data_IF_987962905656
#
_entry.id   IF_987962905656
#
_cell.length_a   1.000
_cell.length_b   1.000
_cell.length_c   1.000
_cell.angle_alpha   90.00
_cell.angle_beta   90.00
_cell.angle_gamma   90.00
#
_symmetry.space_group_name_H-M   'P 1'
#
loop_
_entity.id
_entity.type
_entity.pdbx_description
1 polymer ?
#
# COMPACT_ATOMS: atom_id res chain seq x y z
N UNK A 1 -21.62 -34.58 23.76
CA UNK A 1 -20.24 -33.97 23.79
C UNK A 1 -20.13 -32.87 22.84
N UNK A 2 -20.65 -31.39 22.52
CA UNK A 2 -20.37 -30.72 21.20
C UNK A 2 -18.96 -29.77 21.63
N UNK A 3 -17.99 -30.28 20.54
CA UNK A 3 -16.93 -29.55 20.18
C UNK A 3 -17.01 -28.33 19.75
N UNK A 4 -16.79 -27.30 20.55
CA UNK A 4 -16.92 -25.78 19.73
C UNK A 4 -15.86 -25.70 19.18
N UNK A 5 -15.67 -26.14 17.98
CA UNK A 5 -14.73 -26.04 16.43
C UNK A 5 -15.19 -24.31 16.04
N UNK A 6 -13.92 -23.58 16.34
CA UNK A 6 -13.78 -22.33 15.81
C UNK A 6 -14.83 -21.82 15.75
N UNK A 7 -14.84 -20.48 16.62
CA UNK A 7 -14.91 -19.31 17.12
C UNK A 7 -14.33 -18.61 15.93
N UNK A 8 -14.54 -18.13 15.05
CA UNK A 8 -14.87 -17.22 13.93
C UNK A 8 -14.29 -15.90 13.87
N UNK A 9 -13.15 -16.21 13.42
CA UNK A 9 -12.08 -15.31 12.79
C UNK A 9 -12.82 -14.92 11.72
N UNK A 10 -14.14 -14.07 12.00
CA UNK A 10 -15.23 -13.12 10.89
C UNK A 10 -15.36 -11.74 11.41
N UNK A 11 -14.56 -11.41 12.45
CA UNK A 11 -14.84 -9.32 12.81
C UNK A 11 -13.03 -8.91 11.97
N UNK A 12 -13.31 -9.14 10.50
CA UNK A 12 -12.26 -8.05 10.18
C UNK A 12 -12.04 -7.88 8.49
N UNK A 13 -13.37 -7.93 8.76
CA UNK A 13 -13.74 -7.27 6.07
C UNK A 13 -14.47 -6.26 6.38
N UNK A 14 -15.22 -5.36 7.93
CA UNK A 14 -15.67 -4.11 7.55
C UNK A 14 -14.67 -3.06 7.24
N UNK A 15 -13.88 -2.96 8.26
CA UNK A 15 -12.81 -1.92 8.59
C UNK A 15 -11.90 -1.81 7.47
N UNK A 16 -12.09 -3.19 7.04
CA UNK A 16 -10.62 -2.92 5.88
C UNK A 16 -10.93 -2.36 4.24
N UNK A 17 -12.81 -2.18 3.60
CA UNK A 17 -12.65 -1.64 2.80
C UNK A 17 -12.91 0.02 2.70
N UNK A 18 -12.80 0.30 4.13
CA UNK A 18 -12.82 2.09 4.02
C UNK A 18 -11.29 2.15 3.89
N UNK A 19 -10.94 1.55 4.23
CA UNK A 19 -8.89 2.60 4.22
C UNK A 19 -9.28 2.13 2.88
N UNK A 20 -8.96 0.78 2.25
CA UNK A 20 -8.78 1.05 0.71
C UNK A 20 -9.00 2.17 -0.31
N UNK A 21 -10.52 2.59 -0.31
CA UNK A 21 -10.37 3.45 -1.03
C UNK A 21 -10.01 5.24 -0.61
N UNK A 22 -9.37 4.89 1.04
CA UNK A 22 -8.82 6.38 0.83
C UNK A 22 -7.32 6.31 0.44
N UNK A 23 -6.73 5.09 -0.25
CA UNK A 23 -5.55 5.44 -0.68
C UNK A 23 -5.39 4.79 -2.24
N UNK A 24 -6.59 4.20 -2.97
CA UNK A 24 -6.94 3.89 -4.18
C UNK A 24 -7.12 5.38 -5.37
N UNK A 25 -6.19 5.88 -6.21
CA UNK A 25 -6.22 7.21 -6.79
C UNK A 25 -5.91 8.34 -6.16
N UNK A 26 -5.22 8.32 -4.44
CA UNK A 26 -5.01 9.34 -3.82
C UNK A 26 -3.79 9.48 -3.74
N UNK A 27 -2.80 10.68 -3.61
CA UNK A 27 -1.79 10.99 -3.66
C UNK A 27 -1.11 10.76 -1.99
N UNK A 28 -0.24 9.30 -1.94
CA UNK A 28 0.38 8.19 -1.20
C UNK A 28 1.61 9.28 0.15
N UNK A 29 1.80 10.17 -0.71
CA UNK A 29 2.91 11.30 -0.36
C UNK A 29 4.14 11.62 -1.01
N UNK A 30 5.00 13.17 -0.04
CA UNK A 30 6.34 13.45 -0.92
C UNK A 30 7.26 12.14 -0.49
N UNK A 31 7.91 11.70 -1.62
CA UNK A 31 8.68 11.29 -1.07
C UNK A 31 10.09 11.41 -1.95
N UNK A 32 11.49 11.51 -0.68
CA UNK A 32 12.62 11.76 -1.14
C UNK A 32 13.51 10.73 -2.63
N UNK A 33 13.74 11.31 -3.75
CA UNK A 33 14.37 10.29 -4.34
C UNK A 33 15.57 10.41 -3.49
N UNK A 34 16.40 8.72 -4.00
CA UNK A 34 17.62 9.14 -3.76
C UNK A 34 19.06 9.22 -4.76
N UNK A 35 20.10 9.50 -4.35
CA UNK A 35 21.21 9.83 -5.46
C UNK A 35 20.98 9.98 -6.37
N UNK A 36 19.94 8.15 -7.24
CA UNK A 36 19.80 8.33 -8.36
C UNK A 36 18.62 8.87 -8.99
N UNK A 37 18.11 9.69 -8.57
CA UNK A 37 16.47 10.08 -8.88
C UNK A 37 15.27 9.11 -8.65
N UNK A 38 15.78 7.59 -7.66
CA UNK A 38 14.53 7.01 -8.06
C UNK A 38 14.26 7.27 -6.29
N UNK A 39 12.88 6.74 -6.11
CA UNK A 39 12.40 6.65 -5.51
C UNK A 39 12.33 5.19 -4.69
N UNK A 40 13.20 4.71 -3.18
CA UNK A 40 12.86 3.61 -2.83
C UNK A 40 11.78 3.46 -2.60
N UNK A 41 11.27 1.60 -3.36
CA UNK A 41 9.91 1.02 -2.89
C UNK A 41 9.57 0.62 -1.61
N UNK A 42 10.70 0.75 -1.25
CA UNK A 42 10.95 -0.15 0.44
C UNK A 42 9.74 1.04 0.98
N UNK A 43 10.45 2.04 1.01
CA UNK A 43 9.44 3.25 1.65
C UNK A 43 7.98 3.22 1.41
N UNK A 44 7.94 3.79 -0.21
CA UNK A 44 6.75 3.26 -0.45
C UNK A 44 5.68 2.16 0.45
N UNK A 45 6.20 1.02 0.27
CA UNK A 45 5.72 0.20 1.06
C UNK A 45 5.44 -0.09 2.15
N UNK A 46 6.15 0.50 2.99
CA UNK A 46 5.66 1.25 4.38
C UNK A 46 4.99 2.06 4.76
N UNK A 47 4.72 3.22 3.77
CA UNK A 47 3.78 3.70 4.11
C UNK A 47 1.99 3.46 3.87
N UNK A 48 2.24 2.63 2.37
CA UNK A 48 1.00 2.00 2.30
C UNK A 48 0.34 1.06 3.13
N UNK A 49 1.40 0.37 3.59
CA UNK A 49 1.36 -0.45 4.49
C UNK A 49 0.67 0.02 5.87
N UNK A 50 1.61 1.23 6.71
CA UNK A 50 0.70 1.98 7.46
C UNK A 50 -0.72 2.63 7.14
N UNK A 51 -1.03 3.29 5.98
CA UNK A 51 -2.34 3.58 5.60
C UNK A 51 -3.21 2.58 5.96
N UNK A 52 -3.21 1.76 5.15
CA UNK A 52 -3.97 0.29 4.56
C UNK A 52 -4.13 -0.26 6.45
N UNK A 53 -3.05 -0.09 7.04
CA UNK A 53 -3.04 -0.87 8.30
C UNK A 53 -2.39 -2.65 8.30
N UNK A 54 -1.81 -2.87 7.26
CA UNK A 54 -1.89 -4.15 6.62
C UNK A 54 0.28 -4.24 6.81
N UNK A 55 0.68 -5.68 7.19
CA UNK A 55 1.35 -6.18 6.73
C UNK A 55 2.36 -5.96 5.94
N UNK A 56 4.05 -5.30 5.78
CA UNK A 56 4.00 -5.06 4.29
C UNK A 56 4.71 -6.44 3.58
N UNK A 57 4.71 -7.85 4.52
CA UNK A 57 4.37 -8.91 4.09
C UNK A 57 2.92 -9.63 3.05
N UNK A 58 2.06 -8.61 3.60
CA UNK A 58 0.99 -8.70 2.71
C UNK A 58 0.62 -8.11 1.48
N UNK A 59 1.85 -6.94 1.58
CA UNK A 59 2.13 -6.32 0.16
C UNK A 59 3.17 -7.06 -0.89
N UNK A 60 2.61 -7.42 -1.80
CA UNK A 60 2.99 -8.23 -3.24
C UNK A 60 2.90 -7.47 -3.89
N UNK A 61 4.28 -7.80 -5.33
CA UNK A 61 3.75 -7.80 -6.72
C UNK A 61 4.32 -5.86 -6.52
N UNK A 62 4.58 -5.06 -5.64
CA UNK A 62 4.74 -4.17 -6.09
C UNK A 62 5.69 -3.68 -7.04
N UNK A 63 4.87 -2.47 -7.69
CA UNK A 63 5.16 -1.90 -9.02
C UNK A 63 5.37 0.05 -8.69
N UNK A 64 6.48 0.41 -9.36
CA UNK A 64 6.59 1.79 -9.33
C UNK A 64 6.94 2.29 -10.18
N UNK A 65 6.88 3.17 -10.94
CA UNK A 65 6.91 4.07 -11.80
C UNK A 65 6.64 5.65 -11.20
N UNK A 66 8.64 6.36 -11.89
CA UNK A 66 8.74 7.48 -11.71
C UNK A 66 9.15 8.13 -12.58
N UNK A 67 8.45 9.18 -13.21
CA UNK A 67 8.67 10.30 -14.40
C UNK A 67 8.62 11.83 -13.80
N UNK A 68 9.59 12.54 -13.92
CA UNK A 68 10.03 13.86 -13.90
C UNK A 68 8.69 14.47 -12.65
N UNK A 69 9.47 14.34 -11.70
CA UNK A 69 8.70 14.63 -10.57
C UNK A 69 7.64 14.30 -9.72
N UNK A 70 6.89 13.22 -10.47
CA UNK A 70 5.82 12.70 -10.01
C UNK A 70 5.71 11.10 -10.21
N UNK A 71 5.39 10.19 -9.55
CA UNK A 71 5.26 8.74 -9.46
C UNK A 71 4.15 7.52 -9.79
N UNK A 72 3.59 7.05 -9.84
CA UNK A 72 2.57 6.30 -9.73
C UNK A 72 2.81 5.08 -9.53
N UNK A 73 2.28 4.12 -8.88
CA UNK A 73 2.30 2.80 -8.12
C UNK A 73 1.21 1.93 -8.27
N UNK A 74 1.80 0.47 -8.53
CA UNK A 74 0.48 -0.44 -8.64
C UNK A 74 0.83 -1.61 -7.12
N UNK A 75 0.32 -1.95 -6.34
CA UNK A 75 0.75 -3.28 -5.47
C UNK A 75 -0.29 -3.89 -5.51
N UNK A 76 -0.22 -5.23 -5.42
CA UNK A 76 -1.10 -6.42 -4.33
C UNK A 76 -1.06 -6.99 -3.39
N UNK A 77 -2.34 -7.15 -2.93
CA UNK A 77 -1.94 -7.55 -1.57
C UNK A 77 -2.70 -9.45 -1.52
N UNK A 78 -1.98 -10.05 -0.44
CA UNK A 78 -2.84 -11.15 -0.55
C UNK A 78 -4.13 -10.80 0.74
N UNK A 79 -4.51 -9.75 0.90
CA UNK A 79 -5.89 -9.54 1.41
C UNK A 79 -6.70 -9.18 0.80
N UNK A 80 -6.43 -8.91 -0.14
CA UNK A 80 -7.33 -8.12 -1.15
C UNK A 80 -7.05 -8.86 -2.54
N UNK A 81 -8.39 -9.07 -3.29
CA UNK A 81 -8.08 -9.64 -4.56
C UNK A 81 -7.68 -8.75 -5.98
N UNK A 82 -8.36 -7.44 -5.45
CA UNK A 82 -7.81 -6.17 -6.18
C UNK A 82 -6.22 -5.79 -6.76
N UNK A 83 -5.57 -4.77 -7.36
CA UNK A 83 -4.74 -4.31 -7.50
C UNK A 83 -4.92 -2.55 -6.79
N UNK A 84 -4.06 -2.39 -6.19
CA UNK A 84 -4.22 -1.13 -5.38
C UNK A 84 -3.18 -0.19 -6.34
N UNK A 85 -4.07 0.98 -6.90
CA UNK A 85 -3.24 1.79 -7.47
C UNK A 85 -3.10 3.19 -6.68
N UNK A 86 -2.04 3.48 -6.57
CA UNK A 86 -1.31 4.97 -5.71
C UNK A 86 -0.65 5.98 -7.00
N UNK A 87 -0.79 6.67 -6.59
CA UNK A 87 0.06 8.34 -6.88
C UNK A 87 0.82 8.85 -5.82
N UNK A 88 2.10 9.07 -6.44
CA UNK A 88 2.78 9.93 -5.20
C UNK A 88 4.10 11.31 -5.79
N UNK A 89 4.21 11.46 -4.85
CA UNK A 89 5.11 12.61 -5.42
C UNK A 89 6.41 12.86 -5.28
N UNK A 90 7.49 13.36 -5.95
CA UNK A 90 9.06 13.37 -5.81
C UNK A 90 9.29 14.47 -5.47
N UNK A 91 9.91 14.93 -4.25
CA UNK A 91 10.02 16.01 -3.72
C UNK A 91 11.45 16.40 -4.65
N UNK A 92 11.80 16.81 -5.56
CA UNK A 92 13.26 17.08 -5.89
C UNK A 92 13.93 17.83 -5.21
N UNK A 93 15.28 17.46 -4.23
CA UNK A 93 15.77 17.96 -3.74
C UNK A 93 17.08 18.80 -4.67
N UNK A 94 16.14 20.38 -4.35
CA UNK A 94 16.37 21.73 -5.13
C UNK A 94 17.99 21.82 -4.70
#
# INVERSE_FOLDING_TARGET
MISPVVLIHFFSSCSFNVLFSDVENKTLGNFEPNNKNIVPQGDIKKELAKKLNVNESDLQELKTNSTNGNGNGSVRSKTFVRTLEFKFEIEENK
#
